data_IF_112790130478
#
_entry.id   IF_112790130478
#
_cell.length_a   1.000
_cell.length_b   1.000
_cell.length_c   1.000
_cell.angle_alpha   90.00
_cell.angle_beta   90.00
_cell.angle_gamma   90.00
#
_symmetry.space_group_name_H-M   'P 1'
#
loop_
_entity.id
_entity.type
_entity.pdbx_description
1 polymer ?
#
# COMPACT_ATOMS: atom_id res chain seq x y z
N UNK A 1 -10.69 -12.09 -9.86
CA UNK A 1 -9.95 -11.00 -9.60
C UNK A 1 -8.87 -11.67 -9.00
N UNK A 2 -8.03 -11.78 -8.74
CA UNK A 2 -7.00 -12.73 -7.59
C UNK A 2 -5.61 -11.56 -7.86
N UNK A 3 -5.68 -9.99 -7.34
CA UNK A 3 -5.06 -9.27 -6.88
C UNK A 3 -5.29 -8.52 -5.58
N UNK A 4 -4.53 -7.81 -5.11
CA UNK A 4 -4.59 -7.51 -3.51
C UNK A 4 -3.67 -5.71 -4.02
N UNK A 5 -4.30 -4.95 -2.99
CA UNK A 5 -4.39 -3.62 -2.82
C UNK A 5 -3.21 -3.59 -1.42
N UNK A 6 -1.64 -2.67 -1.94
CA UNK A 6 -0.77 -3.43 -1.12
C UNK A 6 0.36 -1.97 -1.73
N UNK A 7 0.86 -2.06 -0.44
CA UNK A 7 2.26 -0.70 -0.06
C UNK A 7 2.44 -1.21 0.92
N UNK A 8 4.14 -0.69 0.81
CA UNK A 8 4.78 -0.86 2.38
C UNK A 8 4.83 0.56 2.81
N UNK A 9 4.70 0.80 4.21
CA UNK A 9 5.15 2.01 4.52
C UNK A 9 5.82 1.95 5.59
N UNK A 10 6.63 3.31 6.07
CA UNK A 10 7.94 3.20 6.95
C UNK A 10 7.43 4.62 8.08
N UNK A 11 7.79 4.48 8.99
CA UNK A 11 7.72 6.01 10.53
C UNK A 11 8.63 6.56 10.50
N UNK A 12 8.97 7.45 10.05
CA UNK A 12 9.82 8.53 10.55
C UNK A 12 10.45 8.92 12.22
N UNK A 13 11.19 9.72 12.44
CA UNK A 13 11.20 9.79 13.80
C UNK A 13 10.62 10.87 14.40
N UNK A 14 10.01 12.08 13.23
CA UNK A 14 9.19 12.73 13.52
C UNK A 14 7.75 12.27 13.90
N UNK A 15 7.43 10.89 13.28
CA UNK A 15 6.50 10.50 13.46
C UNK A 15 5.38 9.96 12.33
N UNK A 16 5.74 10.56 10.75
CA UNK A 16 5.29 10.64 9.65
C UNK A 16 5.22 9.37 8.93
N UNK A 17 4.49 9.10 8.37
CA UNK A 17 4.51 7.58 7.64
C UNK A 17 4.56 8.22 6.20
N UNK A 18 5.84 7.25 5.43
CA UNK A 18 6.17 7.42 4.32
C UNK A 18 6.20 5.96 3.38
N UNK A 19 5.33 5.55 2.20
CA UNK A 19 5.18 4.98 1.41
C UNK A 19 4.08 5.16 0.44
N UNK A 20 3.64 6.38 0.22
CA UNK A 20 2.54 6.75 -0.77
C UNK A 20 2.77 6.00 -1.65
N UNK A 21 3.87 6.40 -2.67
CA UNK A 21 4.49 5.95 -3.61
C UNK A 21 4.08 4.09 -3.98
N UNK A 22 4.36 3.54 -3.00
CA UNK A 22 4.31 2.16 -3.48
C UNK A 22 2.79 1.25 -3.17
N UNK A 23 1.70 2.53 -3.09
CA UNK A 23 0.48 2.09 -3.29
C UNK A 23 -0.09 1.70 -5.05
N UNK A 24 -0.46 0.11 -5.08
CA UNK A 24 -0.35 -0.17 -5.96
C UNK A 24 -1.58 -1.80 -5.81
N UNK A 25 -2.49 -1.93 -6.61
CA UNK A 25 -3.33 -3.32 -6.91
C UNK A 25 -2.17 -4.41 -7.95
N UNK A 26 -1.43 -4.82 -7.12
CA UNK A 26 -1.01 -6.10 -7.57
C UNK A 26 -1.54 -7.59 -7.40
N UNK A 27 -1.22 -8.29 -8.43
CA UNK A 27 -0.74 -9.97 -8.04
C UNK A 27 -0.12 -10.37 -6.96
N UNK A 28 -0.42 -11.50 -6.73
CA UNK A 28 0.73 -11.44 -4.86
C UNK A 28 2.17 -12.10 -5.55
N UNK A 29 2.06 -12.60 -6.54
CA UNK A 29 3.66 -13.07 -7.33
C UNK A 29 4.22 -11.47 -7.05
N UNK A 30 4.01 -10.61 -8.11
CA UNK A 30 4.59 -9.10 -7.81
C UNK A 30 4.79 -8.57 -6.52
N UNK A 31 4.07 -8.66 -5.31
CA UNK A 31 3.87 -8.12 -4.18
C UNK A 31 5.02 -9.07 -3.52
N UNK A 32 5.48 -10.95 -3.32
CA UNK A 32 6.48 -11.30 -3.11
C UNK A 32 7.78 -11.06 -4.23
N UNK A 33 7.73 -10.70 -4.85
CA UNK A 33 9.05 -10.13 -6.19
C UNK A 33 9.25 -8.73 -4.99
N UNK A 34 8.55 -8.12 -4.76
CA UNK A 34 8.77 -6.36 -4.01
C UNK A 34 9.13 -6.67 -3.11
N UNK A 35 8.68 -7.70 -2.11
CA UNK A 35 9.37 -8.08 -0.49
C UNK A 35 10.46 -8.48 -0.58
N UNK A 36 10.59 -9.37 -1.84
CA UNK A 36 12.36 -9.55 -1.38
C UNK A 36 13.39 -9.03 -1.74
N UNK A 37 12.92 -7.35 -2.17
CA UNK A 37 13.91 -6.52 -2.58
C UNK A 37 13.55 -5.82 -1.01
N UNK A 38 13.04 -5.74 0.14
CA UNK A 38 12.79 -5.23 1.69
C UNK A 38 13.70 -5.96 2.20
N UNK A 39 13.95 -5.03 3.13
CA UNK A 39 15.05 -6.18 4.65
C UNK A 39 14.31 -5.33 6.23
N UNK A 40 14.50 -6.27 7.07
CA UNK A 40 14.55 -5.90 7.99
C UNK A 40 13.13 -6.23 8.40
N UNK A 41 12.57 -5.98 9.47
CA UNK A 41 10.90 -6.27 10.19
C UNK A 41 10.06 -5.80 10.17
N UNK A 42 8.84 -6.38 9.84
CA UNK A 42 7.83 -5.58 9.19
C UNK A 42 6.42 -6.14 10.07
N UNK A 43 5.49 -4.94 10.17
CA UNK A 43 4.47 -5.75 10.53
C UNK A 43 3.15 -5.63 9.74
N UNK A 44 2.61 -6.79 9.51
CA UNK A 44 1.79 -6.87 8.52
C UNK A 44 0.18 -6.58 9.04
N UNK A 45 -0.70 -6.08 8.07
CA UNK A 45 -2.05 -5.67 8.34
C UNK A 45 -2.72 -6.00 7.09
N UNK A 46 -3.94 -5.72 7.25
CA UNK A 46 -4.73 -6.12 6.37
C UNK A 46 -5.39 -7.13 5.99
N UNK A 47 -6.71 -7.78 5.10
CA UNK A 47 -6.94 -8.81 5.00
C UNK A 47 -6.36 -9.44 3.68
N UNK A 48 -5.80 -8.95 3.12
CA UNK A 48 -4.53 -9.67 2.08
C UNK A 48 -3.94 -10.16 2.41
N UNK A 49 -3.31 -10.47 3.73
CA UNK A 49 -2.46 -11.30 4.30
C UNK A 49 -3.74 -13.06 4.68
N UNK A 50 -4.72 -13.05 4.99
CA UNK A 50 -5.61 -13.95 5.16
C UNK A 50 -6.08 -14.62 3.81
N UNK A 51 -5.70 -14.17 2.52
CA UNK A 51 -6.13 -14.35 1.45
C UNK A 51 -5.12 -14.94 0.59
N UNK A 52 -4.48 -14.53 1.17
CA UNK A 52 -2.42 -15.05 -0.16
C UNK A 52 -1.75 -15.00 1.36
N UNK A 53 -1.37 -16.42 2.09
CA UNK A 53 -0.88 -16.40 2.94
C UNK A 53 0.78 -16.87 2.98
N UNK A 54 0.74 -16.91 1.70
CA UNK A 54 1.82 -17.47 1.30
C UNK A 54 3.39 -16.40 0.87
N UNK A 55 2.09 -15.10 0.87
CA UNK A 55 2.73 -13.60 0.20
C UNK A 55 4.07 -13.65 0.27
N UNK A 56 4.54 -13.95 2.49
CA UNK A 56 5.66 -13.28 2.54
C UNK A 56 6.79 -14.76 3.02
N UNK A 57 6.52 -15.80 2.24
CA UNK A 57 7.32 -16.64 2.60
C UNK A 57 8.37 -16.75 1.69
N UNK A 58 9.80 -17.04 1.82
CA UNK A 58 10.91 -16.72 1.15
C UNK A 58 11.30 -15.65 1.16
N UNK A 59 10.40 -14.82 1.60
CA UNK A 59 10.88 -13.17 1.73
C UNK A 59 12.17 -12.75 2.01
N UNK A 60 12.49 -13.70 2.99
CA UNK A 60 14.06 -12.69 3.98
C UNK A 60 13.48 -12.51 4.73
N UNK A 61 12.35 -11.47 4.78
CA UNK A 61 11.62 -10.17 6.54
C UNK A 61 11.22 -10.79 7.34
N UNK A 62 11.51 -10.41 8.59
CA UNK A 62 10.37 -11.00 9.87
C UNK A 62 9.81 -10.02 9.85
N UNK A 63 8.49 -10.84 9.28
CA UNK A 63 6.55 -10.90 9.56
C UNK A 63 6.43 -10.36 10.98
N UNK A 64 5.63 -9.91 11.64
CA UNK A 64 4.96 -9.75 12.65
C UNK A 64 3.49 -9.30 12.17
N UNK A 65 2.25 -10.02 12.99
CA UNK A 65 1.13 -9.89 12.61
C UNK A 65 0.58 -9.17 13.57
N UNK A 66 -0.10 -7.83 12.48
CA UNK A 66 -0.32 -6.44 13.40
C UNK A 66 -1.77 -6.18 14.27
N UNK A 67 -2.51 -7.67 13.76
CA UNK A 67 -3.91 -8.36 14.26
C UNK A 67 -4.98 -7.10 14.07
N UNK A 68 -4.29 -5.90 12.98
CA UNK A 68 -5.76 -5.14 12.53
C UNK A 68 -5.76 -5.94 11.18
N UNK A 69 -6.98 -5.82 10.57
CA UNK A 69 -7.74 -6.04 8.88
C UNK A 69 -8.39 -5.25 8.70
N UNK A 70 -8.72 -4.06 9.00
CA UNK A 70 -9.67 -3.27 8.61
C UNK A 70 -9.51 -1.57 9.19
N UNK A 71 -9.11 -0.57 8.12
CA UNK A 71 -8.83 0.86 8.48
C UNK A 71 -9.86 1.37 9.71
N UNK A 72 -9.19 2.02 10.97
CA UNK A 72 -10.51 2.49 11.98
C UNK A 72 -10.19 3.71 11.75
N UNK A 73 -11.30 4.86 12.20
CA UNK A 73 -11.88 5.92 11.82
C UNK A 73 -10.88 7.10 12.72
N UNK A 74 -10.52 6.81 13.74
CA UNK A 74 -9.42 6.79 15.16
C UNK A 74 -8.11 7.49 14.64
N UNK A 75 -7.23 6.09 13.76
CA UNK A 75 -6.36 6.08 13.43
C UNK A 75 -5.43 6.96 12.05
N UNK A 76 -6.84 7.15 11.83
CA UNK A 76 -6.57 8.42 10.07
C UNK A 76 -7.00 9.77 10.88
N UNK A 77 -6.86 10.04 11.93
CA UNK A 77 -7.38 11.53 12.64
C UNK A 77 -5.58 11.96 12.57
N UNK A 78 -4.53 11.33 13.24
CA UNK A 78 -3.30 11.86 13.24
C UNK A 78 -3.12 12.47 12.08
N UNK A 79 -3.01 11.51 10.93
CA UNK A 79 -2.61 11.74 9.17
C UNK A 79 -2.87 13.21 9.11
N UNK A 80 -4.45 13.26 9.05
CA UNK A 80 -5.56 14.31 9.20
C UNK A 80 -5.27 15.44 9.76
N UNK A 81 -4.63 15.50 10.83
CA UNK A 81 -4.34 16.58 11.32
C UNK A 81 -2.87 17.29 11.20
N UNK A 82 -1.63 16.32 10.72
CA UNK A 82 -0.37 17.04 10.24
C UNK A 82 -0.84 17.24 9.01
N UNK A 83 -1.68 16.76 7.95
CA UNK A 83 -1.53 17.52 6.60
C UNK A 83 -2.45 18.27 6.65
N UNK A 84 -3.64 18.84 7.92
CA UNK A 84 -4.32 20.03 8.14
C UNK A 84 -2.99 21.36 8.67
N UNK A 85 -2.21 20.97 9.56
CA UNK A 85 -1.15 21.67 9.88
C UNK A 85 -0.03 22.37 8.52
N UNK A 86 0.63 21.20 8.05
CA UNK A 86 1.00 21.68 6.55
C UNK A 86 0.13 22.46 5.50
N UNK A 87 -1.33 22.85 5.98
CA UNK A 87 -2.01 23.29 4.84
C UNK A 87 -2.20 22.69 3.88
N UNK A 88 -1.93 21.19 3.59
CA UNK A 88 -2.56 20.06 2.33
C UNK A 88 -4.49 19.91 2.86
N UNK A 89 -4.89 20.88 2.66
CA UNK A 89 -6.07 20.65 2.37
C UNK A 89 -6.41 21.11 1.00
N UNK A 90 -7.92 20.66 0.78
CA UNK A 90 -8.41 20.49 -1.00
C UNK A 90 -10.04 21.21 -0.48
N UNK A 91 -10.59 21.90 -1.73
CA UNK A 91 -11.69 22.43 -1.71
C UNK A 91 -12.70 21.27 -1.55
N UNK A 92 -14.28 21.09 -1.34
CA UNK A 92 -14.67 19.93 -1.32
C UNK A 92 -14.84 19.43 -2.57
N UNK A 93 -14.89 20.40 -3.63
CA UNK A 93 -15.36 20.00 -5.04
C UNK A 93 -13.83 19.42 -5.22
N UNK A 94 -12.63 19.28 -4.66
CA UNK A 94 -11.31 18.29 -5.45
C UNK A 94 -11.21 16.99 -4.15
N UNK A 95 -11.92 17.05 -3.67
CA UNK A 95 -11.94 15.56 -2.82
C UNK A 95 -12.48 14.68 -3.84
N UNK A 96 -11.20 13.73 -4.12
CA UNK A 96 -11.65 12.74 -5.36
C UNK A 96 -10.60 11.30 -4.57
N UNK A 97 -11.76 10.15 -5.19
CA UNK A 97 -11.46 8.59 -4.44
C UNK A 97 -9.76 8.56 -5.52
N UNK A 98 -8.42 7.78 -4.37
CA UNK A 98 -7.57 7.09 -4.93
C UNK A 98 -7.88 6.09 -5.75
N UNK A 99 -7.27 6.60 -7.49
CA UNK A 99 -7.48 5.58 -8.31
C UNK A 99 -6.23 4.68 -8.99
N UNK A 100 -6.19 3.36 -8.12
CA UNK A 100 -4.40 2.57 -8.26
C UNK A 100 -4.89 1.39 -9.78
N UNK A 101 -5.79 1.86 -10.18
CA UNK A 101 -6.14 0.63 -11.83
C UNK A 101 -5.54 1.61 -12.44
N UNK A 102 -4.09 2.06 -12.84
CA UNK A 102 -3.68 2.81 -14.34
C UNK A 102 -3.79 2.05 -15.19
N UNK A 103 -3.86 0.78 -15.39
CA UNK A 103 -3.13 0.40 -16.17
C UNK A 103 -4.44 -0.30 -17.42
N UNK A 104 -5.74 0.40 -17.31
CA UNK A 104 -6.98 0.45 -18.26
C UNK A 104 -6.44 0.85 -20.02
N UNK A 105 -5.35 1.73 -20.04
CA UNK A 105 -5.17 1.81 -21.30
C UNK A 105 -3.79 0.85 -21.90
N UNK A 106 -4.46 -0.43 -22.47
CA UNK A 106 -3.67 -1.17 -23.53
C UNK A 106 -2.46 -0.13 -24.45
N UNK A 107 -1.61 -0.46 -24.12
CA UNK A 107 -0.15 0.10 -24.75
C UNK A 107 -0.24 -1.15 -26.04
N UNK A 108 -0.66 -1.20 -27.31
CA UNK A 108 -0.66 -2.05 -28.15
C UNK A 108 0.81 -1.97 -28.50
N UNK A 109 1.28 -3.31 -28.15
CA UNK A 109 2.89 -3.30 -28.79
C UNK A 109 3.04 -2.92 -30.08
N UNK A 110 3.55 -2.26 -30.48
CA UNK A 110 3.92 -1.94 -31.87
C UNK A 110 4.62 -3.52 -32.57
N UNK A 111 3.86 -3.90 -33.32
CA UNK A 111 4.39 -5.15 -34.26
C UNK A 111 3.80 -6.48 -34.16
N UNK A 112 2.58 -6.66 -34.24
CA UNK A 112 1.51 -7.65 -34.64
C UNK A 112 0.35 -7.92 -35.64
N UNK A 113 0.63 -7.22 -36.44
CA UNK A 113 0.03 -7.85 -38.07
C UNK A 113 0.05 -8.92 -38.72
#
# INVERSE_FOLDING_TARGET
MGEVYWAEYQRDENGIWHGEETEAVLKPELVHERMQQLSGEWVTVGTGWQAWPDLGKESGLVLLDGEVLLPAAEDMLPIACQMFAEGKTVAVEHAEPVYLRNNVAWKKLPGKE
#
